data_IF_055106679543
#
_entry.id   IF_055106679543
#
_cell.length_a   1.000
_cell.length_b   1.000
_cell.length_c   1.000
_cell.angle_alpha   90.00
_cell.angle_beta   90.00
_cell.angle_gamma   90.00
#
_symmetry.space_group_name_H-M   'P 1'
#
loop_
_entity.id
_entity.type
_entity.pdbx_description
1 polymer ?
#
# COMPACT_ATOMS: atom_id res chain seq x y z
N UNK A 1 11.84 -5.94 -4.91
CA UNK A 1 10.16 -4.81 -5.89
C UNK A 1 9.15 -4.37 -4.55
N UNK A 2 8.91 -3.13 -5.34
CA UNK A 2 8.44 -2.21 -4.31
C UNK A 2 6.80 -2.28 -4.57
N UNK A 3 5.86 -2.92 -3.82
CA UNK A 3 4.58 -2.46 -3.73
C UNK A 3 4.07 -1.52 -2.53
N UNK A 4 2.96 -0.56 -3.19
CA UNK A 4 2.40 0.15 -2.42
C UNK A 4 0.83 -0.63 -1.66
N UNK A 5 0.55 -0.56 -0.32
CA UNK A 5 -0.73 -1.08 0.11
C UNK A 5 -1.78 0.15 0.48
N UNK A 6 -2.93 0.47 -0.20
CA UNK A 6 -3.88 1.85 0.40
C UNK A 6 -4.45 1.48 0.82
N UNK A 7 -4.67 1.63 2.39
CA UNK A 7 -5.99 1.35 3.24
C UNK A 7 -6.25 2.15 4.45
N UNK A 8 -6.96 2.39 4.91
CA UNK A 8 -6.97 3.24 6.49
C UNK A 8 -7.15 2.31 7.17
N UNK A 9 -7.11 1.21 7.45
CA UNK A 9 -7.59 0.01 8.22
C UNK A 9 -5.55 -0.23 8.94
N UNK A 10 -5.49 0.42 9.80
CA UNK A 10 -3.85 0.02 10.09
C UNK A 10 -3.34 -1.33 10.54
N UNK A 11 -4.55 -2.26 11.17
CA UNK A 11 -4.59 -3.80 11.11
C UNK A 11 -4.31 -4.39 10.27
N UNK A 12 -4.94 -4.14 8.79
CA UNK A 12 -5.07 -4.62 7.78
C UNK A 12 -3.73 -4.49 6.96
N UNK A 13 -3.02 -3.13 6.98
CA UNK A 13 -1.94 -3.16 6.45
C UNK A 13 -0.58 -3.71 6.83
N UNK A 14 -0.70 -3.52 8.76
CA UNK A 14 0.07 -4.54 9.48
C UNK A 14 0.00 -6.37 8.73
N UNK A 15 -0.84 -6.72 8.72
CA UNK A 15 -1.13 -8.43 8.41
C UNK A 15 -0.95 -8.34 7.09
N UNK A 16 -1.45 -7.76 5.69
CA UNK A 16 -0.78 -7.49 5.05
C UNK A 16 0.74 -7.55 4.33
N UNK A 17 1.56 -6.78 5.13
CA UNK A 17 2.85 -6.83 5.48
C UNK A 17 3.42 -8.39 5.75
N UNK A 18 3.24 -8.74 6.51
CA UNK A 18 3.32 -9.93 7.08
C UNK A 18 3.47 -11.07 6.13
N UNK A 19 1.99 -10.73 5.56
CA UNK A 19 1.95 -11.89 4.56
C UNK A 19 2.94 -11.71 3.32
N UNK A 20 2.39 -10.68 2.50
CA UNK A 20 3.89 -10.35 1.66
C UNK A 20 5.50 -10.60 1.81
N UNK A 21 5.72 -10.33 3.08
CA UNK A 21 6.86 -10.53 3.47
C UNK A 21 7.17 -12.47 3.63
N UNK A 22 6.05 -13.03 3.97
CA UNK A 22 6.28 -14.28 4.04
C UNK A 22 6.18 -14.96 2.37
N UNK A 23 5.83 -14.49 1.77
CA UNK A 23 5.55 -14.46 0.00
C UNK A 23 6.91 -14.47 -0.09
N UNK A 24 7.53 -13.20 -0.73
CA UNK A 24 9.10 -13.09 -0.66
C UNK A 24 9.84 -11.69 0.37
N UNK A 25 10.95 -12.19 0.21
CA UNK A 25 11.47 -11.71 1.68
C UNK A 25 12.43 -10.25 0.89
N UNK A 26 12.38 -10.27 -0.30
CA UNK A 26 13.03 -9.16 -0.80
C UNK A 26 11.59 -8.06 -1.45
N UNK A 27 10.52 -8.04 -0.85
CA UNK A 27 8.98 -7.34 -0.74
C UNK A 27 9.22 -6.07 -0.04
N UNK A 28 9.54 -4.96 -0.80
CA UNK A 28 9.25 -3.65 0.29
C UNK A 28 8.03 -3.11 -0.12
N UNK A 29 7.14 -3.13 0.64
CA UNK A 29 6.12 -2.39 1.27
C UNK A 29 5.99 -1.35 1.63
N UNK A 30 5.37 -0.32 1.23
CA UNK A 30 4.88 0.95 1.30
C UNK A 30 3.39 1.29 1.77
N UNK A 31 3.39 2.01 3.02
CA UNK A 31 1.84 2.28 3.48
C UNK A 31 1.28 3.56 3.20
N UNK A 32 0.31 3.98 2.51
CA UNK A 32 -0.58 4.79 2.84
C UNK A 32 -2.04 4.28 3.13
N UNK A 33 -2.55 5.87 4.24
CA UNK A 33 -4.02 5.71 4.85
C UNK A 33 -4.60 6.22 3.84
N UNK A 34 -4.31 7.22 2.97
CA UNK A 34 -5.41 8.22 2.11
C UNK A 34 -4.57 7.91 0.68
N UNK A 35 -5.67 8.68 -0.55
CA UNK A 35 -4.95 8.80 -1.75
C UNK A 35 -3.59 9.45 -1.80
N UNK A 36 -4.10 10.56 -1.38
CA UNK A 36 -3.16 12.04 -1.16
C UNK A 36 -1.17 11.13 -0.58
N UNK A 37 -1.43 10.37 0.40
CA UNK A 37 -0.07 9.34 0.76
C UNK A 37 -0.28 8.83 -0.55
N UNK A 38 -0.87 7.61 -0.88
CA UNK A 38 -0.27 7.40 -2.04
C UNK A 38 0.31 7.59 -3.08
N UNK A 39 -0.61 8.80 -3.79
CA UNK A 39 0.39 9.65 -4.52
C UNK A 39 1.55 10.29 -4.57
N UNK A 40 1.95 10.62 -3.27
CA UNK A 40 2.97 11.61 -2.76
C UNK A 40 4.15 10.16 -3.14
N UNK A 41 3.38 8.71 -2.89
CA UNK A 41 4.31 8.10 -2.48
C UNK A 41 5.15 7.26 -3.62
N UNK A 42 3.80 7.38 -4.99
CA UNK A 42 3.87 7.02 -5.93
C UNK A 42 5.11 8.09 -6.67
N UNK A 43 5.31 9.57 -6.68
CA UNK A 43 5.96 10.47 -6.68
C UNK A 43 7.50 9.46 -6.59
N UNK A 44 7.55 9.57 -5.36
CA UNK A 44 8.72 9.72 -4.96
C UNK A 44 9.54 8.40 -5.01
N UNK A 45 8.25 7.06 -5.52
CA UNK A 45 9.08 6.04 -5.71
C UNK A 45 8.87 5.41 -7.47
N UNK A 46 8.94 6.00 -8.15
CA UNK A 46 8.36 5.63 -9.48
C UNK A 46 8.87 4.32 -10.12
N UNK A 47 9.38 3.55 -8.91
CA UNK A 47 9.81 1.56 -9.20
C UNK A 47 8.24 1.05 -8.65
N UNK A 48 7.59 1.55 -7.81
CA UNK A 48 6.59 0.66 -7.28
C UNK A 48 6.15 -0.12 -8.37
N UNK A 49 5.72 -1.46 -8.54
CA UNK A 49 5.28 -2.04 -9.59
C UNK A 49 3.59 -2.64 -9.70
N UNK A 50 3.39 -3.11 -8.22
CA UNK A 50 2.22 -3.09 -7.87
C UNK A 50 1.22 -2.10 -6.75
N UNK A 51 0.01 -1.71 -7.09
CA UNK A 51 -0.97 -1.31 -6.07
C UNK A 51 -1.83 -1.85 -5.66
N UNK A 52 -1.91 -2.04 -3.93
CA UNK A 52 -3.48 -2.59 -3.40
C UNK A 52 -3.87 -1.64 -2.88
N UNK A 53 -4.84 -1.27 -3.59
CA UNK A 53 -6.17 -0.08 -3.22
C UNK A 53 -7.50 -0.96 -2.68
N UNK A 54 -7.51 -0.37 -1.24
CA UNK A 54 -8.82 -0.21 -0.71
C UNK A 54 -9.80 -0.12 -1.18
N UNK A 55 -11.32 -0.68 -1.03
CA UNK A 55 -12.11 -0.09 -2.15
C UNK A 55 -13.38 0.87 -1.57
N UNK A 56 -13.32 0.72 -0.33
CA UNK A 56 -13.98 1.32 0.99
C UNK A 56 -12.99 2.19 1.80
N UNK A 57 -11.91 2.62 0.91
CA UNK A 57 -11.48 3.79 1.44
C UNK A 57 -12.49 4.97 1.94
N UNK A 58 -12.18 5.30 3.46
CA UNK A 58 -13.53 6.45 3.48
C UNK A 58 -13.08 7.75 3.27
N UNK A 59 -12.59 8.24 2.37
CA UNK A 59 -11.87 9.52 1.66
C UNK A 59 -12.99 9.40 0.13
N UNK A 60 -13.23 8.62 -0.49
CA UNK A 60 -13.90 8.64 -1.65
C UNK A 60 -15.09 7.37 -2.20
N UNK A 61 -16.18 7.46 -1.85
CA UNK A 61 -16.96 6.97 -2.80
C UNK A 61 -16.60 7.21 -4.28
N UNK A 62 -16.45 5.74 -4.85
CA UNK A 62 -15.75 6.09 -6.15
C UNK A 62 -16.63 6.22 -7.04
#
# INVERSE_FOLDING_TARGET
>A
MRVLLVDDHALFRAGMRLLLEAIRSDLVVLDAGTLEQALTLMQEHPDIRLCLLDLDLKQVRG
#
